data_IF_734180068893
#
_entry.id   IF_734180068893
#
_cell.length_a   1.000
_cell.length_b   1.000
_cell.length_c   1.000
_cell.angle_alpha   90.00
_cell.angle_beta   90.00
_cell.angle_gamma   90.00
#
_symmetry.space_group_name_H-M   'P 1'
#
loop_
_entity.id
_entity.type
_entity.pdbx_description
1 polymer ?
#
# COMPACT_ATOMS: atom_id res chain seq x y z
N UNK A 1 3.73 3.09 32.94
CA UNK A 1 3.70 3.16 32.78
C UNK A 1 3.50 2.66 31.86
N UNK A 2 3.59 3.02 31.65
CA UNK A 2 3.63 2.33 31.04
C UNK A 2 3.05 2.04 30.42
N UNK A 3 2.36 2.06 30.88
CA UNK A 3 1.45 1.13 30.60
C UNK A 3 1.72 0.38 29.58
N UNK A 4 2.18 -0.12 29.43
CA UNK A 4 2.83 -1.00 28.09
C UNK A 4 2.36 -0.27 26.27
N UNK A 5 1.97 0.70 26.83
CA UNK A 5 1.90 0.73 25.14
C UNK A 5 3.29 2.03 24.98
N UNK A 6 4.29 1.15 24.37
CA UNK A 6 5.18 1.68 23.58
C UNK A 6 5.28 2.41 22.28
N UNK A 7 5.17 3.49 22.27
CA UNK A 7 4.62 4.18 20.51
C UNK A 7 5.29 4.22 20.00
N UNK A 8 6.74 3.65 20.83
CA UNK A 8 8.00 3.60 19.60
C UNK A 8 8.08 2.09 18.97
N UNK A 9 7.63 1.28 19.85
CA UNK A 9 7.29 -0.02 19.25
C UNK A 9 6.12 0.12 17.84
N UNK A 10 4.97 0.62 18.64
CA UNK A 10 4.57 0.64 17.28
C UNK A 10 4.85 1.09 16.21
N UNK A 11 5.30 2.98 15.93
CA UNK A 11 5.86 3.26 14.88
C UNK A 11 6.64 2.30 14.47
N UNK A 12 7.79 1.81 14.93
CA UNK A 12 8.50 0.74 14.46
C UNK A 12 7.62 -0.37 13.59
N UNK A 13 6.51 -0.65 14.13
CA UNK A 13 6.19 -1.84 13.66
C UNK A 13 5.19 -1.59 12.04
N UNK A 14 4.45 -0.29 12.06
CA UNK A 14 4.01 0.51 11.64
C UNK A 14 5.26 0.74 10.04
N UNK A 15 6.15 1.37 10.40
CA UNK A 15 6.90 1.19 9.15
C UNK A 15 7.52 0.14 9.06
N UNK A 16 7.75 -1.27 9.48
CA UNK A 16 8.34 -2.72 8.95
C UNK A 16 7.15 -2.87 8.11
N UNK A 17 5.83 -2.58 8.52
CA UNK A 17 4.38 -3.14 7.56
C UNK A 17 4.63 -2.07 6.48
N UNK A 18 4.91 -0.95 6.36
CA UNK A 18 4.50 -0.27 5.16
C UNK A 18 5.83 -0.38 4.33
N UNK A 19 6.82 -0.36 4.71
CA UNK A 19 8.17 -0.79 3.75
C UNK A 19 7.84 -1.72 3.23
N UNK A 20 7.04 -3.58 3.69
CA UNK A 20 6.91 -4.46 3.15
C UNK A 20 5.72 -4.02 2.27
N UNK A 21 4.93 -3.23 2.55
CA UNK A 21 3.84 -3.25 1.40
C UNK A 21 4.15 -2.32 -0.16
N UNK A 22 4.98 -1.31 0.43
CA UNK A 22 5.99 -0.60 -0.75
C UNK A 22 6.81 -1.53 -1.49
N UNK A 23 7.66 -2.18 -0.54
CA UNK A 23 8.27 -3.65 -1.51
C UNK A 23 7.46 -3.96 -2.54
N UNK A 24 6.26 -4.81 -2.21
CA UNK A 24 5.40 -5.51 -2.59
C UNK A 24 4.67 -4.51 -4.07
N UNK A 25 4.85 -3.13 -3.75
CA UNK A 25 4.17 -2.10 -5.02
C UNK A 25 5.41 -2.23 -5.85
N UNK A 26 6.23 -1.90 -5.58
CA UNK A 26 7.76 -1.84 -6.62
C UNK A 26 7.61 -2.88 -7.30
N UNK A 27 7.79 -4.10 -6.69
CA UNK A 27 7.77 -5.17 -7.22
C UNK A 27 6.74 -5.68 -8.16
N UNK A 28 5.60 -5.48 -8.00
CA UNK A 28 4.48 -5.50 -9.11
C UNK A 28 4.53 -4.48 -10.34
N UNK A 29 4.94 -3.58 -9.76
CA UNK A 29 5.16 -2.01 -10.87
C UNK A 29 5.90 -2.63 -11.77
N UNK A 30 7.15 -3.35 -11.29
CA UNK A 30 8.23 -3.88 -12.41
C UNK A 30 7.83 -4.73 -13.08
N UNK A 31 6.89 -6.16 -12.84
CA UNK A 31 6.10 -7.18 -13.37
C UNK A 31 5.41 -6.51 -14.25
N UNK A 32 4.45 -5.06 -14.16
CA UNK A 32 3.53 -4.78 -14.85
C UNK A 32 4.27 -3.65 -16.03
N UNK A 33 5.17 -3.26 -15.93
CA UNK A 33 6.18 -2.65 -16.85
C UNK A 33 6.47 -3.59 -17.89
N UNK A 34 6.92 -4.75 -17.36
CA UNK A 34 7.81 -6.04 -18.15
C UNK A 34 6.54 -6.56 -18.57
N UNK A 35 5.57 -6.63 -18.27
CA UNK A 35 4.30 -7.56 -19.28
C UNK A 35 3.28 -6.20 -19.84
N UNK A 36 3.68 -4.74 -20.20
CA UNK A 36 3.07 -4.74 -20.94
C UNK A 36 2.40 -4.54 -22.25
N UNK A 37 3.11 -5.21 -22.59
CA UNK A 37 3.50 -5.81 -24.32
C UNK A 37 2.48 -7.24 -24.54
N UNK A 38 2.38 -7.60 -23.52
CA UNK A 38 1.29 -9.12 -23.51
C UNK A 38 -0.03 -8.75 -22.50
N UNK A 39 0.40 -7.48 -22.32
CA UNK A 39 -1.48 -7.73 -21.55
C UNK A 39 -1.48 -6.99 -20.82
N UNK A 40 -2.80 -6.44 -19.63
CA UNK A 40 -2.73 -6.09 -18.55
C UNK A 40 -3.59 -6.67 -17.50
N UNK A 41 -2.41 -7.01 -16.44
CA UNK A 41 -2.53 -7.94 -15.52
C UNK A 41 -3.70 -7.68 -14.52
N UNK A 42 -4.89 -8.16 -14.55
CA UNK A 42 -5.82 -7.86 -13.38
C UNK A 42 -5.47 -8.44 -12.00
N UNK A 43 -5.18 -9.14 -11.93
CA UNK A 43 -4.99 -10.18 -11.01
C UNK A 43 -3.46 -9.49 -9.89
N UNK A 44 -2.48 -8.89 -10.70
CA UNK A 44 -1.36 -7.89 -10.10
C UNK A 44 -2.16 -6.87 -9.17
N UNK A 45 -2.57 -5.99 -10.07
CA UNK A 45 -3.57 -5.17 -9.82
C UNK A 45 -4.26 -4.83 -8.49
N UNK A 46 -5.29 -6.39 -8.49
CA UNK A 46 -6.23 -6.71 -7.48
C UNK A 46 -5.06 -6.56 -6.13
N UNK A 47 -3.72 -7.55 -6.19
CA UNK A 47 -2.79 -7.82 -5.46
C UNK A 47 -2.67 -6.15 -4.85
N UNK A 48 -2.00 -5.23 -5.75
CA UNK A 48 -1.63 -3.99 -5.19
C UNK A 48 -2.88 -3.42 -4.76
N UNK A 49 -4.18 -3.71 -5.14
CA UNK A 49 -5.05 -2.43 -4.20
C UNK A 49 -4.97 -3.25 -3.45
N UNK A 50 -5.11 -4.40 -2.85
CA UNK A 50 -5.38 -4.97 -0.96
C UNK A 50 -4.24 -4.68 -0.23
N UNK A 51 -3.16 -4.32 -0.94
CA UNK A 51 -1.73 -3.88 0.12
C UNK A 51 -1.70 -2.37 -0.04
N UNK A 52 -2.18 -1.46 -1.09
CA UNK A 52 -2.74 -0.03 -0.77
C UNK A 52 -3.58 0.24 0.35
N UNK A 53 -4.72 -1.11 0.25
CA UNK A 53 -6.18 -0.67 1.38
C UNK A 53 -5.42 -1.26 2.65
N UNK A 54 -4.48 -2.03 2.73
CA UNK A 54 -3.97 -2.17 4.33
C UNK A 54 -3.12 -1.02 4.65
N UNK A 55 -2.70 -0.75 3.97
CA UNK A 55 -1.49 0.65 3.71
C UNK A 55 -2.14 1.69 4.85
N UNK A 56 -3.32 2.00 4.05
CA UNK A 56 -4.10 3.20 4.02
C UNK A 56 -4.52 2.81 5.71
N UNK A 57 -5.11 2.09 5.76
CA UNK A 57 -5.81 1.76 6.92
C UNK A 57 -4.50 1.83 8.23
N UNK A 58 -3.95 1.09 8.03
CA UNK A 58 -2.90 1.12 8.93
C UNK A 58 -2.42 2.86 9.17
N UNK A 59 -2.03 3.38 8.36
CA UNK A 59 -2.02 4.79 8.42
C UNK A 59 -2.63 5.72 8.85
N UNK A 60 -4.25 5.97 8.86
CA UNK A 60 -5.18 6.33 9.49
C UNK A 60 -4.74 5.75 11.18
N UNK A 61 -5.04 4.63 11.44
CA UNK A 61 -4.68 4.56 12.67
C UNK A 61 -3.32 4.71 13.60
N UNK A 62 -2.69 5.19 12.75
CA UNK A 62 -1.16 5.76 13.29
C UNK A 62 -1.44 7.07 13.35
N UNK A 63 -2.61 7.81 12.95
CA UNK A 63 -2.68 9.15 12.65
C UNK A 63 -1.97 9.96 11.57
N UNK A 64 -1.36 8.97 10.75
CA UNK A 64 -0.56 9.87 9.30
C UNK A 64 -1.46 10.00 8.36
N UNK A 65 -2.15 10.53 8.83
CA UNK A 65 -2.83 11.60 7.85
C UNK A 65 -3.12 11.99 6.05
N UNK A 66 -1.66 12.56 5.81
CA UNK A 66 -0.96 12.88 4.59
C UNK A 66 -0.98 11.48 4.34
N UNK A 67 -0.06 10.55 4.59
CA UNK A 67 0.22 9.05 4.02
C UNK A 67 -1.32 8.45 3.69
N UNK A 68 -1.85 8.40 4.34
CA UNK A 68 -3.51 8.19 4.24
C UNK A 68 -3.93 8.73 2.92
N UNK A 69 -3.84 9.70 2.94
CA UNK A 69 -4.63 10.55 2.01
C UNK A 69 -3.79 10.05 0.51
N UNK A 70 -2.59 10.18 0.50
CA UNK A 70 -1.60 9.60 -0.51
C UNK A 70 -1.88 8.21 -0.96
N UNK A 71 -1.75 7.66 -0.07
CA UNK A 71 -2.35 5.99 -0.62
C UNK A 71 -3.68 5.83 -1.04
N UNK A 72 -4.67 6.89 -0.76
CA UNK A 72 -6.18 6.38 -0.74
C UNK A 72 -6.04 7.19 -2.89
N UNK A 73 -5.68 8.17 -3.13
CA UNK A 73 -5.39 8.83 -4.05
C UNK A 73 -4.70 7.68 -4.87
N UNK A 74 -3.46 7.13 -4.79
CA UNK A 74 -3.20 5.51 -5.15
C UNK A 74 -4.34 4.61 -5.61
N UNK A 75 -4.95 4.16 -4.74
CA UNK A 75 -5.78 3.31 -5.19
C UNK A 75 -7.08 3.74 -5.89
N UNK A 76 -7.12 5.19 -5.78
CA UNK A 76 -8.19 5.51 -7.37
C UNK A 76 -7.59 5.35 -8.47
N UNK A 77 -5.76 5.55 -8.64
CA UNK A 77 -5.51 5.28 -9.94
C UNK A 77 -5.31 3.62 -10.42
N UNK A 78 -5.07 2.95 -9.16
CA UNK A 78 -5.46 1.82 -9.94
C UNK A 78 -6.82 1.24 -10.08
N UNK A 79 -7.56 1.54 -9.19
CA UNK A 79 -9.28 1.06 -9.89
C UNK A 79 -9.65 1.97 -10.97
N UNK A 80 -8.76 2.89 -11.04
CA UNK A 80 -9.72 3.45 -12.52
C UNK A 80 -8.98 2.79 -13.71
N UNK A 81 -7.48 2.37 -13.63
CA UNK A 81 -6.91 0.97 -14.40
C UNK A 81 -8.06 0.20 -14.91
N UNK A 82 -8.41 -0.42 -13.84
CA UNK A 82 -9.03 -1.94 -14.00
C UNK A 82 -10.49 -1.61 -14.57
N UNK A 83 -11.19 -0.51 -14.25
CA UNK A 83 -12.39 0.00 -14.95
C UNK A 83 -12.20 0.04 -16.21
N UNK A 84 -10.59 0.77 -16.89
CA UNK A 84 -10.44 0.30 -18.56
C UNK A 84 -10.32 -1.09 -19.35
#
# INVERSE_FOLDING_TARGET
MADGLDTSSLVKDYLEDARSHLDALDSALLELEHGMGAGFDVQLVNGLLGSLHTLKGNSGMMGFITVQKFVHQLEGVFKRLLDN
#
